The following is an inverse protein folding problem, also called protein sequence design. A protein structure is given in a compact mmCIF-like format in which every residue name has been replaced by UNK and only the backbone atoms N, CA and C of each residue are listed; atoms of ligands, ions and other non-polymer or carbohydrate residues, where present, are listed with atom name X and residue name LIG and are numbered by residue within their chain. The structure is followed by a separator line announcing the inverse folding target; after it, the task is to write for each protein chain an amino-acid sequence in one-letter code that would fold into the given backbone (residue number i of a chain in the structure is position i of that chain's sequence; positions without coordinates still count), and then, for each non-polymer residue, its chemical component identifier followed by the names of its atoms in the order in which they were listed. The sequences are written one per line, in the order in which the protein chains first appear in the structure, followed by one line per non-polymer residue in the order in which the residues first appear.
data_IF_702636143506
#
_entry.id   IF_702636143506
#
_cell.length_a   1.000
_cell.length_b   1.000
_cell.length_c   1.000
_cell.angle_alpha   90.00
_cell.angle_beta   90.00
_cell.angle_gamma   90.00
#
_symmetry.space_group_name_H-M   'P 1'
#
loop_
_entity.id
_entity.type
_entity.pdbx_description
1 polymer ?
#
# COMPACT_ATOMS: atom_id res chain seq x y z
N UNK A 1 -9.20 -16.46 -15.71
CA UNK A 1 -8.11 -16.44 -15.36
C UNK A 1 -8.10 -16.21 -14.51
N UNK A 2 -7.62 -17.56 -13.35
CA UNK A 2 -7.04 -16.93 -11.43
C UNK A 2 -5.56 -17.58 -11.46
N UNK A 3 -5.44 -16.36 -10.70
CA UNK A 3 -3.42 -16.54 -10.39
C UNK A 3 -4.04 -16.26 -8.63
N UNK A 4 -3.28 -17.42 -7.96
CA UNK A 4 -2.92 -17.61 -6.79
C UNK A 4 -1.88 -16.62 -6.56
N UNK A 5 -1.70 -16.43 -4.93
CA UNK A 5 -0.50 -16.47 -4.68
C UNK A 5 0.19 -14.86 -5.38
N UNK A 6 -0.83 -13.91 -5.56
CA UNK A 6 -0.46 -12.74 -6.40
C UNK A 6 0.64 -12.13 -5.61
N UNK A 7 0.28 -12.36 -3.64
CA UNK A 7 1.03 -11.16 -2.94
C UNK A 7 2.48 -11.55 -3.29
N UNK A 8 2.75 -12.43 -4.03
CA UNK A 8 4.38 -12.78 -4.18
C UNK A 8 4.81 -13.20 -5.77
N UNK A 9 4.23 -12.51 -6.42
CA UNK A 9 4.33 -12.45 -7.69
C UNK A 9 5.22 -11.40 -8.00
N UNK A 10 6.48 -10.61 -8.65
CA UNK A 10 7.58 -10.00 -8.54
C UNK A 10 6.76 -9.14 -9.56
N UNK A 11 6.47 -9.95 -10.93
CA UNK A 11 5.79 -9.40 -12.34
C UNK A 11 4.75 -9.65 -12.60
N UNK A 12 3.78 -9.47 -11.52
CA UNK A 12 1.94 -9.52 -11.53
C UNK A 12 1.58 -8.64 -12.63
N UNK A 13 1.82 -7.48 -12.77
CA UNK A 13 1.56 -6.43 -13.38
C UNK A 13 2.02 -6.54 -15.27
N UNK A 14 3.03 -7.56 -15.04
CA UNK A 14 3.42 -8.00 -16.73
C UNK A 14 2.76 -9.08 -16.76
N UNK A 15 2.08 -9.98 -16.06
CA UNK A 15 1.77 -11.20 -16.56
C UNK A 15 0.25 -10.80 -16.55
N UNK A 16 -0.66 -9.74 -15.79
CA UNK A 16 -1.87 -9.45 -16.32
C UNK A 16 -1.97 -8.87 -17.31
N UNK A 17 -1.02 -7.81 -17.81
CA UNK A 17 -0.82 -6.85 -19.27
C UNK A 17 -0.89 -7.95 -20.39
N UNK A 18 -0.27 -9.18 -20.55
CA UNK A 18 0.16 -10.74 -20.83
C UNK A 18 -0.91 -11.22 -21.32
N UNK A 19 -1.98 -11.10 -20.02
CA UNK A 19 -3.29 -11.86 -20.39
C UNK A 19 -4.85 -10.91 -20.90
N UNK A 20 -4.13 -9.40 -20.66
CA UNK A 20 -5.29 -9.05 -20.98
C UNK A 20 -6.16 -9.24 -22.70
N UNK A 21 -5.33 -9.20 -23.63
CA UNK A 21 -5.58 -9.68 -24.75
C UNK A 21 -6.41 -10.87 -25.60
N UNK A 22 -5.87 -11.81 -24.21
CA UNK A 22 -6.86 -13.29 -23.88
C UNK A 22 -8.03 -12.94 -23.47
N UNK A 23 -8.57 -11.77 -22.78
CA UNK A 23 -9.97 -11.80 -22.28
C UNK A 23 -10.68 -10.59 -23.07
N UNK A 24 -10.17 -10.68 -24.59
CA UNK A 24 -11.40 -9.65 -25.33
C UNK A 24 -11.28 -10.39 -26.48
N UNK A 25 -13.04 -9.75 -27.21
CA UNK A 25 -12.32 -9.98 -28.58
C UNK A 25 -12.93 -9.21 -29.06
N UNK A 26 -11.82 -7.98 -29.77
CA UNK A 26 -12.19 -7.06 -30.27
C UNK A 26 -11.95 -5.99 -29.59
N UNK A 27 -13.14 -5.38 -28.98
CA UNK A 27 -13.54 -4.05 -28.61
C UNK A 27 -14.22 -4.89 -27.00
N UNK A 28 -14.94 -6.33 -27.22
CA UNK A 28 -15.35 -6.91 -26.22
C UNK A 28 -14.31 -7.22 -25.23
N UNK A 29 -15.13 -6.72 -23.79
CA UNK A 29 -14.43 -8.15 -22.83
C UNK A 29 -15.25 -9.37 -22.68
N UNK A 30 -14.38 -10.90 -23.10
CA UNK A 30 -15.25 -11.36 -22.87
C UNK A 30 -14.58 -12.92 -21.48
N UNK A 31 -13.31 -12.31 -20.94
CA UNK A 31 -13.13 -13.06 -20.06
C UNK A 31 -12.99 -12.60 -18.79
N UNK A 32 -12.68 -12.75 -17.73
CA UNK A 32 -12.43 -12.41 -16.40
C UNK A 32 -10.79 -12.86 -16.02
N UNK A 33 -10.00 -11.66 -15.12
CA UNK A 33 -8.52 -12.11 -14.49
C UNK A 33 -9.36 -11.93 -13.46
N UNK A 34 -8.91 -12.92 -11.99
CA UNK A 34 -8.87 -12.42 -10.95
C UNK A 34 -7.54 -13.12 -10.35
N UNK A 35 -6.73 -11.96 -9.47
CA UNK A 35 -5.49 -12.31 -8.94
C UNK A 35 -6.27 -12.22 -7.09
N UNK A 36 -5.23 -13.01 -6.65
CA UNK A 36 -6.12 -13.38 -5.09
C UNK A 36 -4.37 -13.36 -4.29
N UNK A 37 -4.05 -13.49 -3.06
CA UNK A 37 -3.16 -13.38 -2.51
C UNK A 37 -2.90 -13.00 -0.68
N UNK A 38 -2.45 -13.40 0.04
CA UNK A 38 -2.03 -12.46 0.93
C UNK A 38 -0.61 -11.86 0.43
N UNK A 39 -0.20 -10.98 1.35
CA UNK A 39 1.15 -10.25 1.18
C UNK A 39 2.27 -10.69 1.52
N UNK A 40 3.26 -11.12 0.86
CA UNK A 40 4.50 -11.78 1.15
C UNK A 40 5.61 -10.98 1.40
N UNK A 41 6.63 -11.51 0.62
CA UNK A 41 7.80 -10.48 0.01
C UNK A 41 7.25 -8.98 -0.13
N UNK A 42 8.09 -7.74 0.25
CA UNK A 42 7.74 -6.57 -0.18
C UNK A 42 8.07 -6.54 -1.58
N UNK A 43 9.31 -6.40 -1.65
CA UNK A 43 9.80 -6.51 -2.99
C UNK A 43 9.50 -7.15 -4.36
N UNK A 44 8.22 -8.17 -3.99
CA UNK A 44 7.61 -8.81 -4.73
C UNK A 44 6.47 -8.08 -4.94
N UNK A 45 5.51 -7.60 -3.71
CA UNK A 45 3.94 -7.58 -4.09
C UNK A 45 3.74 -6.07 -3.90
N UNK A 46 4.80 -5.08 -4.78
CA UNK A 46 4.31 -3.89 -5.20
C UNK A 46 4.04 -3.56 -6.04
N UNK A 47 4.02 -4.50 -7.22
CA UNK A 47 3.04 -5.04 -8.39
C UNK A 47 1.32 -4.90 -7.90
N UNK A 48 1.43 -5.83 -7.08
CA UNK A 48 -0.19 -5.85 -7.04
C UNK A 48 -0.79 -4.90 -5.49
N UNK A 49 0.34 -4.12 -4.59
CA UNK A 49 0.20 -3.16 -4.12
C UNK A 49 -0.69 -1.83 -5.35
N UNK A 50 0.35 -1.77 -6.35
CA UNK A 50 0.28 -0.25 -6.89
C UNK A 50 -1.41 -0.98 -7.78
N UNK A 51 -1.43 -2.36 -8.60
CA UNK A 51 -2.82 -2.60 -8.65
C UNK A 51 -4.13 -2.46 -8.06
N UNK A 52 -3.63 -2.70 -6.96
CA UNK A 52 -4.97 -2.31 -5.42
C UNK A 52 -5.21 -1.11 -5.45
N UNK A 53 -4.38 -0.05 -5.51
CA UNK A 53 -4.05 1.27 -4.91
C UNK A 53 -4.72 2.64 -6.33
N UNK A 54 -3.98 1.80 -7.35
CA UNK A 54 -4.73 2.39 -8.56
C UNK A 54 -5.51 1.58 -9.76
N UNK A 55 -6.70 0.95 -9.07
CA UNK A 55 -7.56 0.14 -9.80
C UNK A 55 -8.05 0.99 -11.32
N UNK A 56 -8.31 2.11 -11.68
CA UNK A 56 -8.29 2.90 -12.60
C UNK A 56 -7.51 2.53 -13.65
N UNK A 57 -5.96 2.76 -13.62
CA UNK A 57 -5.07 2.78 -14.36
C UNK A 57 -4.99 1.41 -15.21
N UNK A 58 -5.12 0.40 -14.65
CA UNK A 58 -5.32 -0.83 -14.84
C UNK A 58 -6.45 -1.87 -15.50
N UNK A 59 -7.63 -0.84 -15.38
CA UNK A 59 -9.08 -1.47 -16.03
C UNK A 59 -9.58 -2.58 -14.53
N UNK A 60 -9.08 -2.15 -13.34
CA UNK A 60 -8.88 -3.26 -12.51
C UNK A 60 -10.86 -3.15 -11.91
N UNK A 61 -11.44 -3.80 -11.30
CA UNK A 61 -12.89 -3.30 -10.27
C UNK A 61 -12.53 -2.52 -9.47
N UNK A 62 -13.05 -1.39 -9.18
CA UNK A 62 -12.94 -0.41 -8.44
C UNK A 62 -13.81 -0.17 -6.89
N UNK A 63 -13.66 -0.68 -6.11
CA UNK A 63 -14.17 -0.47 -4.60
C UNK A 63 -14.24 0.41 -3.85
N UNK A 64 -15.68 1.23 -3.85
CA UNK A 64 -15.43 2.18 -2.57
C UNK A 64 -15.11 1.99 -0.86
N UNK A 65 -14.56 2.18 -0.33
CA UNK A 65 -13.52 1.70 0.87
C UNK A 65 -13.50 2.60 1.99
N UNK A 66 -13.31 2.57 2.87
CA UNK A 66 -12.86 3.42 4.25
C UNK A 66 -11.85 2.31 4.58
N UNK A 67 -11.12 1.51 4.20
CA UNK A 67 -9.87 0.60 4.61
C UNK A 67 -8.80 1.05 4.09
N UNK A 68 -8.38 2.53 3.47
CA UNK A 68 -6.93 2.44 3.00
C UNK A 68 -6.51 2.87 4.10
N UNK A 69 -6.71 2.96 5.23
CA UNK A 69 -5.97 3.86 6.26
C UNK A 69 -6.63 3.06 7.90
N UNK A 70 -5.82 3.25 8.81
CA UNK A 70 -6.72 3.42 10.02
C UNK A 70 -7.51 4.62 10.62
N UNK A 71 -7.16 5.42 9.75
CA UNK A 71 -8.05 6.71 10.30
C UNK A 71 -10.15 6.96 9.52
N UNK A 72 -10.05 5.38 8.86
CA UNK A 72 -10.94 5.57 7.76
C UNK A 72 -10.81 6.19 6.75
N UNK A 73 -10.45 6.58 6.04
CA UNK A 73 -10.09 7.60 4.36
C UNK A 73 -11.01 6.84 3.87
N UNK A 74 -12.29 8.05 3.17
CA UNK A 74 -13.05 7.18 1.71
C UNK A 74 -11.75 7.25 1.20
N UNK A 75 -12.17 6.50 0.46
CA UNK A 75 -11.94 6.17 -1.26
C UNK A 75 -11.92 4.99 -1.98
N UNK A 76 -11.24 4.84 -2.97
CA UNK A 76 -11.24 3.25 -4.36
C UNK A 76 -9.70 2.97 -4.21
N UNK A 77 -10.01 1.24 -4.13
CA UNK A 77 -9.17 0.47 -4.58
C UNK A 77 -9.61 -0.80 -5.17
N UNK A 78 -8.91 -1.55 -5.14
CA UNK A 78 -9.01 -3.16 -5.60
C UNK A 78 -9.60 -3.68 -4.48
N UNK A 79 -10.77 -4.42 -4.48
CA UNK A 79 -11.38 -5.89 -3.70
C UNK A 79 -10.16 -6.02 -2.50
N UNK A 80 -10.61 -5.66 -1.12
CA UNK A 80 -9.50 -5.57 0.02
C UNK A 80 -10.28 -6.47 0.79
N UNK A 81 -10.03 -7.68 1.31
CA UNK A 81 -10.83 -8.38 2.69
C UNK A 81 -10.15 -8.15 4.00
N UNK A 82 -9.98 -7.03 5.13
CA UNK A 82 -9.45 -6.84 6.18
C UNK A 82 -9.39 -8.90 6.86
N UNK A 83 -8.44 -8.80 7.50
CA UNK A 83 -8.64 -9.83 8.95
C UNK A 83 -9.71 -10.02 9.79
N UNK A 84 -10.34 -8.80 10.37
CA UNK A 84 -11.41 -8.77 10.95
C UNK A 84 -13.28 -9.36 10.70
N UNK A 85 -12.66 -9.23 8.79
CA UNK A 85 -13.80 -9.90 8.21
C UNK A 85 -13.80 -11.45 8.23
N UNK A 86 -12.92 -12.21 8.29
CA UNK A 86 -13.09 -13.52 8.38
C UNK A 86 -12.08 -14.32 9.66
N UNK A 87 -11.88 -14.00 10.78
CA UNK A 87 -11.24 -14.19 11.62
C UNK A 87 -11.97 -15.36 12.36
N UNK A 88 -11.61 -16.52 12.77
CA UNK A 88 -12.33 -17.32 13.41
C UNK A 88 -11.39 -16.79 15.52
N UNK A 89 -12.33 -17.15 16.44
CA UNK A 89 -13.47 -17.69 16.63
C UNK A 89 -14.74 -16.53 15.86
N UNK A 90 -14.43 -15.13 15.69
CA UNK A 90 -15.38 -13.98 15.59
C UNK A 90 -16.25 -14.20 14.44
N UNK A 91 -16.98 -15.32 14.25
CA UNK A 91 -17.72 -15.40 13.33
C UNK A 91 -18.99 -16.35 13.94
N UNK A 92 -20.35 -15.74 13.39
CA UNK A 92 -21.79 -15.64 14.32
C UNK A 92 -21.87 -17.00 13.66
N UNK A 93 -23.50 -18.12 14.22
CA UNK A 93 -23.17 -19.30 13.08
C UNK A 93 -24.41 -18.94 12.26
N UNK A 94 -24.53 -17.60 11.42
CA UNK A 94 -25.31 -17.61 10.59
C UNK A 94 -24.11 -17.24 9.44
N UNK A 95 -22.88 -17.08 10.16
CA UNK A 95 -21.60 -16.55 8.93
C UNK A 95 -20.95 -14.91 8.74
N UNK A 96 -21.91 -14.16 10.07
CA UNK A 96 -21.14 -12.75 9.70
C UNK A 96 -20.01 -12.65 10.70
N UNK A 97 -19.58 -11.69 10.43
CA UNK A 97 -18.08 -11.14 11.46
C UNK A 97 -18.37 -10.27 12.70
N UNK A 98 -18.08 -10.92 13.68
CA UNK A 98 -18.27 -9.61 15.09
C UNK A 98 -17.25 -9.11 14.70
N UNK A 99 -16.95 -7.91 13.77
CA UNK A 99 -15.63 -7.13 13.19
C UNK A 99 -15.17 -6.22 14.67
N UNK A 100 -16.15 -5.50 15.53
CA UNK A 100 -16.05 -4.77 16.68
C UNK A 100 -14.73 -6.29 18.10
N UNK A 101 -15.36 -7.20 18.13
CA UNK A 101 -14.84 -8.23 18.86
C UNK A 101 -13.10 -8.64 17.88
N UNK A 102 -13.47 -9.07 16.55
CA UNK A 102 -12.20 -9.20 15.91
C UNK A 102 -11.41 -8.28 15.91
N UNK A 103 -11.38 -6.67 16.02
CA UNK A 103 -10.56 -6.33 15.56
C UNK A 103 -9.89 -5.58 17.38
N UNK A 104 -10.53 -6.01 18.84
CA UNK A 104 -10.11 -6.03 20.15
C UNK A 104 -9.28 -7.19 19.95
N UNK A 105 -9.28 -7.84 19.61
CA UNK A 105 -8.26 -9.25 19.84
C UNK A 105 -7.40 -9.10 19.12
N UNK A 106 -7.65 -8.81 17.70
CA UNK A 106 -6.17 -7.89 16.57
C UNK A 106 -5.98 -7.16 17.53
N UNK A 107 -5.70 -5.88 18.21
CA UNK A 107 -5.24 -4.85 19.01
C UNK A 107 -4.24 -5.50 19.59
N UNK A 108 -4.94 -6.20 21.29
CA UNK A 108 -4.33 -7.64 21.93
C UNK A 108 -2.91 -8.39 20.98
N UNK A 109 -3.27 -8.56 20.18
CA UNK A 109 -2.30 -9.72 19.62
C UNK A 109 -1.23 -9.23 19.08
N UNK A 110 -1.26 -7.76 17.92
CA UNK A 110 -0.49 -6.61 17.79
C UNK A 110 0.44 -6.03 19.06
N UNK A 111 -0.45 -5.93 20.39
CA UNK A 111 0.29 -4.70 21.63
C UNK A 111 1.08 -6.31 22.05
N UNK A 112 1.24 -7.79 22.04
CA UNK A 112 1.80 -8.37 22.27
C UNK A 112 3.08 -8.95 21.68
N UNK A 113 2.50 -8.81 20.06
CA UNK A 113 3.78 -9.20 18.93
C UNK A 113 4.63 -8.00 18.85
N UNK A 114 4.50 -6.85 19.29
CA UNK A 114 4.99 -5.33 19.65
C UNK A 114 6.47 -5.43 20.63
N UNK A 115 5.81 -6.56 21.65
CA UNK A 115 6.92 -6.65 22.74
C UNK A 115 7.52 -7.62 22.43
N UNK A 116 7.26 -8.48 21.89
CA UNK A 116 8.16 -9.68 21.98
C UNK A 116 8.73 -10.02 20.23
N UNK A 117 8.27 -8.97 19.39
CA UNK A 117 9.32 -9.41 18.39
C UNK A 117 10.16 -8.45 17.69
N UNK A 118 11.15 -8.68 16.88
CA UNK A 118 11.95 -7.35 16.55
C UNK A 118 11.52 -6.82 15.38
N UNK A 119 11.77 -5.57 14.98
CA UNK A 119 10.42 -4.73 14.52
C UNK A 119 10.11 -5.29 12.86
N UNK A 120 11.13 -6.12 12.53
CA UNK A 120 10.95 -7.22 10.79
C UNK A 120 9.93 -7.63 10.85
N UNK A 121 9.82 -8.95 11.67
CA UNK A 121 9.11 -9.45 12.05
C UNK A 121 7.52 -8.95 12.55
N UNK A 122 7.53 -8.23 13.63
CA UNK A 122 6.63 -7.61 13.42
C UNK A 122 5.83 -6.96 12.56
N UNK A 123 6.42 -6.29 11.51
CA UNK A 123 6.16 -5.74 10.04
C UNK A 123 5.34 -6.53 9.73
N UNK A 124 6.53 -8.17 9.73
CA UNK A 124 5.73 -8.86 8.53
C UNK A 124 4.46 -9.87 8.99
N UNK A 125 4.49 -9.80 10.38
CA UNK A 125 2.77 -10.08 10.98
C UNK A 125 1.84 -9.34 10.50
N UNK A 126 1.82 -8.03 10.84
CA UNK A 126 0.98 -7.14 10.63
C UNK A 126 0.66 -7.21 9.05
N UNK A 127 1.45 -7.28 8.33
CA UNK A 127 1.06 -7.41 6.86
C UNK A 127 0.48 -8.69 6.76
N UNK A 128 0.73 -9.85 7.25
CA UNK A 128 -0.05 -10.55 6.58
C UNK A 128 -1.63 -11.34 7.47
N UNK A 129 -1.62 -10.21 9.02
CA UNK A 129 -3.20 -9.71 9.30
C UNK A 129 -3.71 -8.35 9.40
N UNK A 130 -3.92 -7.90 8.21
CA UNK A 130 -4.09 -6.61 7.76
C UNK A 130 -5.42 -6.24 8.25
N UNK A 131 -5.96 -5.30 8.92
CA UNK A 131 -6.99 -4.54 9.32
C UNK A 131 -7.49 -3.68 8.21
N UNK A 132 -6.56 -2.85 7.51
CA UNK A 132 -6.66 -2.26 6.35
C UNK A 132 -5.21 -2.15 4.92
N UNK A 133 -5.90 -1.11 4.30
CA UNK A 133 -4.71 -1.57 2.94
C UNK A 133 -3.13 -1.19 3.13
N UNK A 134 -3.49 -0.19 4.07
CA UNK A 134 -1.83 0.53 4.78
C UNK A 134 -1.33 -0.43 5.11
N UNK A 135 -1.63 -0.99 6.43
CA UNK A 135 -1.12 -2.13 7.28
C UNK A 135 -0.81 -3.50 6.39
N UNK A 136 -1.22 -3.73 5.26
CA UNK A 136 -1.13 -4.71 4.14
C UNK A 136 0.30 -4.68 3.44
N UNK A 137 0.29 -3.01 2.65
CA UNK A 137 1.42 -2.98 2.07
C UNK A 137 2.68 -1.65 2.77
N UNK A 138 2.49 -1.08 4.11
CA UNK A 138 3.23 0.07 4.61
C UNK A 138 4.25 -1.17 5.22
N UNK A 139 5.45 -1.22 4.12
CA UNK A 139 6.39 -1.64 4.79
C UNK A 139 7.24 -0.90 4.31
N UNK A 140 8.30 -0.81 5.46
CA UNK A 140 9.18 0.12 5.59
C UNK A 140 10.37 -0.73 5.12
N UNK A 141 10.34 -0.51 3.94
CA UNK A 141 11.94 -1.06 3.46
C UNK A 141 12.80 -0.95 4.22
N UNK A 142 14.16 -1.90 4.53
CA UNK A 142 15.16 -1.27 5.19
C UNK A 142 15.77 -0.20 4.91
N UNK A 143 15.48 0.79 5.22
CA UNK A 143 15.83 2.18 4.81
C UNK A 143 17.04 1.81 5.21
N UNK A 144 17.96 2.71 4.72
CA UNK A 144 19.62 3.03 4.90
C UNK A 144 19.85 4.12 6.09
N UNK A 145 18.79 4.99 6.22
CA UNK A 145 18.63 5.70 7.06
C UNK A 145 17.77 5.45 8.58
N UNK A 146 17.99 5.38 9.46
CA UNK A 146 17.21 4.73 10.61
C UNK A 146 15.62 5.21 11.20
N UNK A 147 14.75 4.55 10.72
CA UNK A 147 13.27 4.75 11.20
C UNK A 147 12.68 5.93 12.01
N UNK A 148 13.57 6.10 12.97
CA UNK A 148 13.04 6.63 14.01
C UNK A 148 13.64 8.38 13.63
N UNK A 149 14.67 8.35 13.24
CA UNK A 149 15.24 9.97 12.62
C UNK A 149 14.27 10.00 11.35
N UNK A 150 14.30 9.02 10.23
CA UNK A 150 12.71 9.62 9.41
C UNK A 150 12.03 10.23 9.90
N UNK A 151 11.40 9.60 11.20
CA UNK A 151 9.70 9.85 11.67
C UNK A 151 10.33 12.05 12.42
N UNK A 152 11.64 11.66 12.87
CA UNK A 152 11.69 12.69 13.77
C UNK A 152 11.77 13.84 12.62
N UNK A 153 12.50 13.70 11.40
CA UNK A 153 12.66 14.38 10.52
C UNK A 153 10.88 14.89 9.74
N UNK A 154 10.70 13.73 9.47
CA UNK A 154 9.21 14.00 8.86
C UNK A 154 8.07 15.19 10.16
N UNK A 155 8.68 14.69 11.21
CA UNK A 155 7.31 15.27 12.38
C UNK A 155 7.98 16.97 12.19
N UNK A 156 9.77 17.61 12.12
CA UNK A 156 10.05 18.56 12.07
C UNK A 156 9.79 19.02 11.03
N UNK A 157 9.32 18.23 10.18
CA UNK A 157 9.15 19.27 8.28
C UNK A 157 7.36 19.66 8.61
N UNK A 158 6.29 18.86 9.09
CA UNK A 158 5.36 18.85 9.47
C UNK A 158 5.12 20.28 10.37
N UNK A 159 5.73 20.09 11.39
CA UNK A 159 5.79 21.48 12.64
C UNK A 159 6.60 22.60 12.19
N UNK A 160 7.39 22.78 10.91
CA UNK A 160 7.74 23.77 10.36
C UNK A 160 6.92 24.30 9.00
N UNK A 161 7.06 25.61 9.39
CA UNK A 161 6.62 26.36 7.60
C UNK A 161 8.05 26.77 7.18
N UNK A 162 8.55 25.75 6.21
CA UNK A 162 10.00 25.71 5.60
C UNK A 162 9.21 27.26 4.48
N UNK A 163 10.14 28.46 4.47
CA UNK A 163 10.34 29.38 3.84
C UNK A 163 10.70 29.22 2.63
N UNK A 164 9.84 28.83 1.24
CA UNK A 164 10.65 28.56 0.01
C UNK A 164 11.58 29.61 -0.79
N UNK A 165 12.78 29.44 -1.05
CA UNK A 165 13.46 30.50 -2.31
C UNK A 165 12.85 29.61 -3.63
N UNK A 166 12.85 30.50 -4.47
CA UNK A 166 12.68 30.15 -5.90
C UNK A 166 13.90 30.37 -6.26
N UNK A 167 15.23 29.50 -6.56
CA UNK A 167 16.43 29.36 -7.30
C UNK A 167 15.97 30.05 -8.80
N UNK A 168 16.78 30.75 -9.46
CA UNK A 168 16.97 31.12 -10.96
C UNK A 168 18.38 30.22 -11.43
N UNK A 169 18.48 28.97 -12.08
CA UNK A 169 19.33 28.20 -12.68
C UNK A 169 19.41 29.17 -14.18
N UNK A 170 20.68 29.39 -14.23
CA UNK A 170 21.45 29.66 -15.74
C UNK A 170 22.94 29.38 -15.82
N UNK A 171 22.90 29.18 -17.32
CA UNK A 171 24.57 28.78 -17.79
C UNK A 171 24.99 30.16 -18.07
N UNK A 172 26.34 30.25 -17.72
CA UNK A 172 27.34 31.02 -17.90
C UNK A 172 28.02 31.37 -19.17
N UNK A 173 28.28 32.67 -19.39
CA UNK A 173 28.95 32.76 -21.15
C UNK A 173 30.33 31.15 -21.12
N UNK A 174 30.86 30.81 -20.00
CA UNK A 174 31.54 29.62 -19.77
C UNK A 174 31.15 28.67 -20.23
N UNK A 175 29.71 28.19 -19.73
CA UNK A 175 29.12 27.28 -20.04
C UNK A 175 29.00 26.34 -18.53
N UNK A 176 29.31 27.17 -17.43
CA UNK A 176 29.26 27.00 -15.70
C UNK A 176 27.50 27.35 -15.62
N UNK A 177 27.25 26.42 -14.74
CA UNK A 177 26.00 26.85 -14.05
C UNK A 177 26.18 27.58 -13.21
N UNK A 178 25.23 28.72 -13.00
CA UNK A 178 25.08 29.75 -12.51
C UNK A 178 23.81 29.57 -11.40
N UNK A 179 24.04 29.90 -10.31
CA UNK A 179 22.17 29.79 -9.26
C UNK A 179 22.15 31.12 -8.62
N UNK A 180 21.50 31.85 -9.04
CA UNK A 180 20.82 33.08 -8.43
C UNK A 180 19.46 33.10 -7.44
N UNK A 181 19.39 33.58 -6.83
CA UNK A 181 18.09 33.61 -5.49
C UNK A 181 17.14 34.79 -6.55
N UNK A 182 16.04 33.64 -7.16
CA UNK A 182 14.61 34.26 -7.69
C UNK A 182 13.67 35.33 -6.86
N UNK A 183 13.51 36.56 -7.15
CA UNK A 183 12.54 37.28 -6.42
C UNK A 183 11.47 37.57 -7.24
N UNK A 184 10.48 36.34 -7.86
CA UNK A 184 9.41 36.57 -8.20
C UNK A 184 8.68 35.50 -7.14
N UNK A 185 7.84 36.13 -6.66
CA UNK A 185 6.71 36.13 -5.77
C UNK A 185 5.62 35.28 -6.71
#
# INVERSE_FOLDING_TARGET
FFHEEAGIAPKMDQTYEYMRPAMRSGLTTTGMFIAAGSVGDLSQCNPLRDMILNPDSKDIYAVKTNLLDNKGTLGVSGLFIPEQWSMPPYIDSYGNSLVNEALEALDDQFDKWRKELNPEDYQLRISQHPRNIKEAFDHRSISVFPTHLIAAQARRIEEKEYAYEFLDISTDSDGKPSVTTSNKR
#
